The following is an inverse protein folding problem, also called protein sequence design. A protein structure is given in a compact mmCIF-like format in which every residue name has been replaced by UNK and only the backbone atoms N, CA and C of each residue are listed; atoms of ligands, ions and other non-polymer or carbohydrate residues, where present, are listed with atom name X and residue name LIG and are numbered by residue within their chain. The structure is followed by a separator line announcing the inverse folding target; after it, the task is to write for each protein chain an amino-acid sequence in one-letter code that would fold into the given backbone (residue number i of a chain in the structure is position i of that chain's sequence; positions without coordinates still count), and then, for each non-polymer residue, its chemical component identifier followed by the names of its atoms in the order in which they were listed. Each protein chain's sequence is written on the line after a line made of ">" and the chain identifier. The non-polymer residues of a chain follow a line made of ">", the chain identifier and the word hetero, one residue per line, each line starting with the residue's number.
data_IF_941231023885
#
_entry.id   IF_941231023885
#
_cell.length_a   1.000
_cell.length_b   1.000
_cell.length_c   1.000
_cell.angle_alpha   90.00
_cell.angle_beta   90.00
_cell.angle_gamma   90.00
#
_symmetry.space_group_name_H-M   'P 1'
#
loop_
_entity.id
_entity.type
_entity.pdbx_description
1 polymer ?
#
# COMPACT_ATOMS: atom_id res chain seq x y z
N UNK A 1 -7.87 -1.24 4.48
CA UNK A 1 -9.49 -2.25 3.78
C UNK A 1 -9.08 -3.41 4.88
N UNK A 2 -8.39 -4.44 4.44
CA UNK A 2 -9.13 -5.53 5.16
C UNK A 2 -9.04 -5.64 6.80
N UNK A 3 -8.01 -5.09 7.70
CA UNK A 3 -8.49 -4.66 8.87
C UNK A 3 -9.70 -3.82 8.98
N UNK A 4 -10.35 -3.13 8.18
CA UNK A 4 -11.37 -2.38 8.74
C UNK A 4 -12.43 -3.07 8.50
N UNK A 5 -12.49 -3.95 7.29
CA UNK A 5 -13.83 -5.03 7.09
C UNK A 5 -13.85 -5.67 7.98
N UNK A 6 -12.72 -6.56 8.78
CA UNK A 6 -12.64 -7.04 9.78
C UNK A 6 -12.86 -6.73 11.29
N UNK A 7 -12.43 -5.30 11.46
CA UNK A 7 -13.20 -4.67 12.48
C UNK A 7 -14.72 -4.27 12.93
N UNK A 8 -15.45 -4.03 11.17
CA UNK A 8 -16.77 -3.75 11.23
C UNK A 8 -17.62 -5.57 11.96
N UNK A 9 -16.84 -6.75 10.86
CA UNK A 9 -17.45 -7.71 11.65
C UNK A 9 -17.32 -8.16 13.09
N UNK A 10 -16.16 -8.27 13.63
CA UNK A 10 -15.92 -8.17 14.87
C UNK A 10 -17.12 -7.37 15.86
N UNK A 11 -17.08 -5.79 15.63
CA UNK A 11 -17.97 -5.09 16.04
C UNK A 11 -19.14 -5.63 15.86
N UNK A 12 -19.79 -6.10 15.36
CA UNK A 12 -20.90 -6.67 14.44
C UNK A 12 -21.70 -7.89 15.33
N UNK A 13 -19.98 -8.85 15.51
CA UNK A 13 -20.25 -9.70 16.29
C UNK A 13 -20.45 -9.38 18.25
N UNK A 14 -20.63 -8.46 18.53
CA UNK A 14 -20.38 -7.38 19.70
C UNK A 14 -18.75 -8.12 20.74
N UNK A 15 -17.97 -7.71 19.52
CA UNK A 15 -16.25 -7.69 19.91
C UNK A 15 -15.77 -6.14 20.27
N UNK A 16 -15.30 -5.49 21.05
CA UNK A 16 -14.38 -4.30 21.19
C UNK A 16 -13.15 -4.29 20.64
N UNK A 17 -13.36 -3.22 19.64
CA UNK A 17 -12.00 -2.69 18.75
C UNK A 17 -11.31 -1.72 19.54
N UNK A 18 -10.61 -1.98 19.73
CA UNK A 18 -9.67 -0.39 20.77
C UNK A 18 -9.00 0.03 20.17
N UNK A 19 -8.52 -0.93 19.05
CA UNK A 19 -7.67 0.07 18.18
C UNK A 19 -7.64 -0.11 16.49
N UNK A 20 -7.69 0.62 15.36
CA UNK A 20 -7.69 0.06 14.37
C UNK A 20 -6.58 0.94 13.70
N UNK A 21 -5.77 0.55 13.01
CA UNK A 21 -4.84 1.35 12.23
C UNK A 21 -5.20 1.29 11.15
N UNK A 22 -4.50 2.25 9.83
CA UNK A 22 -4.70 2.46 8.52
C UNK A 22 -3.36 3.17 8.40
N UNK A 23 -2.26 2.76 7.39
CA UNK A 23 -1.03 2.44 6.94
C UNK A 23 -1.17 3.63 5.61
N UNK A 24 -1.08 5.06 5.55
CA UNK A 24 -0.93 5.96 4.21
C UNK A 24 -1.98 5.15 3.24
N UNK A 25 -3.19 5.45 3.54
CA UNK A 25 -4.29 4.38 2.32
C UNK A 25 -5.62 5.34 3.00
N UNK A 26 -6.41 5.35 1.91
CA UNK A 26 -7.63 6.35 1.69
C UNK A 26 -8.52 5.09 1.94
N UNK A 27 -9.87 5.45 2.34
CA UNK A 27 -11.15 4.15 1.91
C UNK A 27 -11.17 4.00 0.32
N UNK A 28 -11.36 4.77 -0.25
CA UNK A 28 -11.46 4.84 -1.69
C UNK A 28 -10.24 4.48 -2.80
N UNK A 29 -10.37 3.25 -2.68
CA UNK A 29 -8.86 2.97 -3.73
C UNK A 29 -9.19 2.31 -5.19
N UNK A 30 -10.44 1.99 -5.56
CA UNK A 30 -10.90 1.57 -6.22
C UNK A 30 -10.48 1.90 -7.91
N UNK A 31 -10.14 3.44 -8.19
CA UNK A 31 -9.31 4.03 -9.51
C UNK A 31 -7.85 3.58 -9.42
N UNK A 32 -7.65 3.16 -8.71
CA UNK A 32 -6.07 3.25 -8.65
C UNK A 32 -5.92 1.97 -8.78
N UNK A 33 -6.69 1.01 -8.05
CA UNK A 33 -6.68 -0.95 -8.03
C UNK A 33 -7.05 -1.23 -9.83
N UNK A 34 -8.09 -0.48 -10.59
CA UNK A 34 -8.17 -0.48 -12.17
C UNK A 34 -6.54 0.01 -13.04
N UNK A 35 -6.34 0.79 -12.60
CA UNK A 35 -4.32 1.10 -12.93
C UNK A 35 -3.30 0.01 -12.68
N UNK A 36 -3.49 -0.78 -12.07
CA UNK A 36 -2.75 -1.45 -11.35
C UNK A 36 -2.77 -3.40 -12.51
N UNK A 37 -2.03 -3.12 -13.65
CA UNK A 37 -2.52 -4.56 -14.36
C UNK A 37 -1.51 -5.69 -14.28
N UNK A 38 -1.20 -6.76 -14.26
CA UNK A 38 0.10 -7.39 -14.25
C UNK A 38 0.90 -7.02 -14.49
N UNK A 39 1.26 -6.10 -15.35
CA UNK A 39 2.30 -5.89 -15.85
C UNK A 39 2.71 -4.38 -15.28
N UNK A 40 2.74 -3.83 -14.78
CA UNK A 40 2.29 -2.40 -13.43
C UNK A 40 2.23 -3.02 -12.18
N UNK A 41 1.73 -4.24 -11.96
CA UNK A 41 2.20 -4.56 -10.75
C UNK A 41 3.71 -5.55 -10.43
N UNK A 42 4.12 -6.25 -11.75
CA UNK A 42 5.90 -6.73 -12.05
C UNK A 42 6.46 -5.55 -11.92
N UNK A 43 6.28 -4.30 -12.26
CA UNK A 43 6.91 -2.90 -12.68
C UNK A 43 7.18 -2.56 -10.59
N UNK A 44 5.52 -2.22 -10.21
CA UNK A 44 5.71 -1.84 -8.63
C UNK A 44 6.97 -3.25 -8.10
N UNK A 45 6.58 -3.81 -7.64
CA UNK A 45 6.96 -5.27 -7.30
C UNK A 45 8.72 -5.04 -7.24
N UNK A 46 8.69 -5.15 -8.36
CA UNK A 46 10.41 -4.70 -9.01
C UNK A 46 11.15 -3.54 -8.06
N UNK A 47 10.64 -2.59 -8.68
CA UNK A 47 11.42 -1.36 -7.84
C UNK A 47 11.11 -1.31 -6.01
N UNK A 48 9.79 -2.15 -5.49
CA UNK A 48 9.87 -2.35 -3.60
C UNK A 48 11.17 -3.27 -3.62
N UNK A 49 11.46 -3.98 -4.75
CA UNK A 49 12.64 -5.11 -3.93
C UNK A 49 14.19 -4.42 -4.96
N UNK A 50 14.26 -2.93 -4.93
CA UNK A 50 15.40 -2.81 -5.72
C UNK A 50 15.85 -3.39 -6.71
N UNK A 51 15.23 -3.98 -7.39
CA UNK A 51 15.36 -4.69 -8.80
C UNK A 51 15.70 -3.53 -9.40
N UNK A 52 14.82 -2.82 -9.52
CA UNK A 52 15.00 -1.23 -10.88
C UNK A 52 14.85 0.08 -9.84
N UNK A 53 15.29 0.91 -10.62
CA UNK A 53 15.03 2.12 -9.71
C UNK A 53 13.61 2.38 -9.55
N UNK A 54 13.42 3.65 -8.91
CA UNK A 54 11.52 4.12 -9.52
C UNK A 54 11.91 5.15 -10.43
N UNK A 55 12.57 5.81 -11.05
CA UNK A 55 12.80 6.81 -12.23
C UNK A 55 12.89 5.75 -13.48
N UNK A 56 13.43 4.35 -13.10
CA UNK A 56 13.30 3.40 -14.54
C UNK A 56 12.17 2.81 -14.42
N UNK A 57 11.56 2.09 -13.57
CA UNK A 57 10.04 1.70 -13.60
C UNK A 57 9.37 2.88 -13.91
N UNK A 58 8.92 3.78 -13.90
CA UNK A 58 8.60 5.15 -14.66
C UNK A 58 8.69 5.07 -16.18
N UNK A 59 9.89 5.01 -16.52
CA UNK A 59 9.86 5.05 -17.88
C UNK A 59 9.64 3.49 -18.88
N UNK A 60 10.09 2.27 -17.96
CA UNK A 60 9.54 1.31 -18.62
C UNK A 60 7.99 0.67 -18.83
N UNK A 61 7.31 1.48 -18.05
CA UNK A 61 5.73 0.79 -17.45
C UNK A 61 5.15 1.27 -19.11
N UNK A 62 5.36 2.57 -19.56
CA UNK A 62 4.45 2.56 -21.35
C UNK A 62 5.12 1.31 -22.36
N UNK A 63 6.51 1.04 -22.29
CA UNK A 63 7.20 0.35 -23.02
C UNK A 63 6.74 -1.75 -22.53
N UNK A 64 6.95 -1.76 -21.30
CA UNK A 64 6.28 -3.04 -21.25
C UNK A 64 4.75 -3.44 -21.02
N UNK A 65 4.31 -2.51 -21.61
CA UNK A 65 2.41 -2.72 -21.67
C UNK A 65 2.34 -2.89 -23.05
N UNK A 66 3.19 -2.71 -24.31
CA UNK A 66 3.40 -3.42 -25.74
C UNK A 66 4.06 -4.43 -25.73
N UNK A 67 4.34 -5.25 -24.48
CA UNK A 67 5.18 -7.13 -24.33
C UNK A 67 3.97 -7.69 -23.74
N UNK A 68 4.14 -8.98 -24.53
CA UNK A 68 3.93 -10.15 -23.70
C UNK A 68 4.21 -10.07 -22.00
N UNK A 69 3.24 -11.02 -21.25
CA UNK A 69 3.51 -11.11 -19.72
C UNK A 69 5.07 -11.58 -19.45
N UNK A 70 5.26 -12.21 -20.44
CA UNK A 70 6.31 -13.54 -20.90
C UNK A 70 7.69 -12.20 -20.96
N UNK A 71 7.61 -11.57 -21.95
CA UNK A 71 8.62 -10.89 -22.28
C UNK A 71 9.02 -9.13 -21.21
N UNK A 72 7.86 -9.37 -20.31
CA UNK A 72 7.66 -7.83 -19.49
C UNK A 72 8.76 -8.66 -18.51
N UNK A 73 8.17 -9.87 -18.16
CA UNK A 73 9.20 -10.64 -16.80
C UNK A 73 10.65 -10.77 -17.48
N UNK A 74 10.74 -11.35 -18.33
CA UNK A 74 12.65 -11.48 -18.95
C UNK A 74 13.04 -10.30 -19.11
N UNK A 75 12.38 -9.28 -19.46
CA UNK A 75 13.26 -7.84 -19.28
C UNK A 75 13.18 -7.32 -18.13
N UNK A 76 12.29 -7.53 -17.42
CA UNK A 76 12.51 -7.16 -15.70
C UNK A 76 14.05 -7.87 -15.25
N UNK A 77 13.81 -9.29 -15.47
CA UNK A 77 14.78 -10.11 -14.52
C UNK A 77 16.38 -9.54 -15.31
N UNK A 78 16.59 -9.30 -16.59
CA UNK A 78 17.54 -8.56 -17.08
C UNK A 78 17.88 -7.53 -16.73
N UNK A 79 16.72 -6.48 -16.07
CA UNK A 79 17.03 -5.18 -15.45
C UNK A 79 18.09 -5.65 -14.08
N UNK A 80 17.59 -6.71 -13.34
CA UNK A 80 17.98 -6.75 -12.03
C UNK A 80 19.77 -7.29 -11.89
N UNK A 81 20.48 -6.59 -10.57
CA UNK A 81 21.51 -6.92 -10.55
C UNK A 81 21.39 -8.62 -9.70
N UNK A 82 22.78 -9.72 -10.41
CA UNK A 82 22.51 -10.63 -10.33
C UNK A 82 23.13 -10.65 -9.07
N UNK A 83 23.33 -10.18 -7.79
CA UNK A 83 23.91 -9.95 -6.46
C UNK A 83 22.28 -10.12 -5.71
N UNK A 84 21.22 -9.16 -5.98
CA UNK A 84 19.82 -8.82 -5.70
C UNK A 84 19.13 -10.10 -5.84
N UNK A 85 19.19 -10.16 -7.22
CA UNK A 85 18.40 -11.94 -7.25
C UNK A 85 18.59 -12.80 -6.65
N UNK A 86 20.25 -13.33 -5.87
CA UNK A 86 20.73 -13.97 -5.57
C UNK A 86 20.13 -14.40 -3.65
N UNK A 87 20.13 -12.30 -3.34
CA UNK A 87 20.18 -12.47 -1.76
C UNK A 87 18.80 -12.49 -1.76
N UNK A 88 17.73 -11.98 -2.19
CA UNK A 88 15.89 -12.29 -2.25
C UNK A 88 15.68 -13.96 -2.65
N UNK A 89 16.35 -14.82 -3.29
CA UNK A 89 16.08 -15.95 -3.56
C UNK A 89 14.82 -16.02 -4.76
N UNK A 90 15.04 -14.95 -5.61
CA UNK A 90 14.74 -14.93 -6.55
C UNK A 90 14.89 -15.45 -7.99
N UNK A 91 14.57 -16.19 -8.73
CA UNK A 91 14.09 -16.93 -9.76
C UNK A 91 13.20 -16.00 -10.70
N UNK A 92 13.30 -16.38 -12.06
CA UNK A 92 11.94 -16.45 -12.83
C UNK A 92 10.75 -16.72 -12.97
N UNK A 93 10.85 -17.98 -12.57
CA UNK A 93 9.09 -18.63 -11.36
C UNK A 93 8.56 -18.40 -10.42
N UNK A 94 9.37 -17.82 -9.59
CA UNK A 94 9.17 -17.06 -8.03
C UNK A 94 8.67 -15.85 -8.69
N UNK A 95 9.81 -14.98 -9.16
CA UNK A 95 8.68 -13.58 -9.65
C UNK A 95 7.73 -13.42 -10.26
N UNK A 96 7.59 -14.35 -11.23
CA UNK A 96 6.41 -14.83 -11.60
C UNK A 96 5.14 -15.26 -10.86
N UNK A 97 5.15 -15.78 -9.61
CA UNK A 97 4.55 -16.17 -8.90
C UNK A 97 4.40 -14.89 -7.54
N UNK A 98 4.80 -14.36 -7.40
CA UNK A 98 4.80 -12.88 -6.50
C UNK A 98 4.03 -11.94 -7.51
N UNK A 99 3.89 -11.56 -8.21
CA UNK A 99 3.80 -10.92 -9.46
C UNK A 99 2.36 -11.10 -9.30
N UNK A 100 2.15 -12.45 -10.11
CA UNK A 100 1.18 -12.85 -10.09
C UNK A 100 -0.35 -12.98 -8.75
N UNK A 101 0.09 -13.12 -7.40
CA UNK A 101 0.08 -12.33 -6.28
C UNK A 101 -0.29 -11.55 -5.96
N UNK A 102 0.18 -10.84 -6.32
CA UNK A 102 -0.06 -9.16 -5.80
C UNK A 102 -1.04 -8.73 -6.80
N UNK A 103 -0.88 -8.85 -7.90
CA UNK A 103 -2.29 -8.75 -9.41
C UNK A 103 -3.15 -9.50 -8.80
N UNK A 104 -3.37 -10.77 -8.41
CA UNK A 104 -4.59 -11.30 -8.05
C UNK A 104 -4.88 -10.03 -6.26
N UNK A 105 -4.23 -9.68 -5.68
CA UNK A 105 -5.20 -9.05 -4.57
C UNK A 105 -5.43 -8.11 -4.73
N UNK A 106 -4.99 -6.89 -6.02
CA UNK A 106 -5.11 -6.10 -6.66
C UNK A 106 -6.78 -6.32 -7.04
N UNK A 107 -6.89 -7.65 -7.67
CA UNK A 107 -7.96 -7.74 -8.98
C UNK A 107 -9.14 -7.96 -7.40
N UNK A 108 -8.97 -8.70 -6.49
CA UNK A 108 -9.62 -8.87 -4.83
C UNK A 108 -10.44 -7.38 -4.68
N UNK A 109 -9.50 -6.48 -4.77
CA UNK A 109 -10.10 -5.32 -4.77
C UNK A 109 -10.52 -3.87 -5.51
N UNK A 110 -10.66 -4.47 -6.65
CA UNK A 110 -11.23 -3.64 -8.13
C UNK A 110 -12.56 -3.29 -7.86
N UNK A 111 -13.65 -3.81 -7.58
CA UNK A 111 -15.20 -3.68 -7.03
C UNK A 111 -15.35 -3.33 -5.52
N UNK A 112 -14.16 -3.59 -5.08
CA UNK A 112 -14.48 -2.64 -3.41
C UNK A 112 -14.97 -1.44 -3.38
N UNK A 113 -15.37 -1.10 -2.79
CA UNK A 113 -16.07 -0.10 -2.10
C UNK A 113 -16.67 -0.39 -0.75
N UNK A 114 -15.52 0.93 0.30
CA UNK A 114 -16.22 0.82 1.81
C UNK A 114 -17.60 1.03 2.07
N UNK A 115 -17.97 0.93 2.95
CA UNK A 115 -19.31 0.63 3.60
C UNK A 115 -19.69 0.44 4.89
N UNK A 116 -20.21 0.81 5.85
CA UNK A 116 -20.72 0.54 7.24
C UNK A 116 -19.52 1.66 7.32
N UNK A 117 -19.43 1.21 9.56
CA UNK A 117 -18.62 2.23 10.13
C UNK A 117 -17.98 1.44 10.81
N UNK A 118 -16.52 1.65 11.48
CA UNK A 118 -15.94 1.35 12.80
C UNK A 118 -15.94 2.00 14.02
N UNK A 119 -16.00 1.97 15.10
CA UNK A 119 -16.00 2.99 16.38
C UNK A 119 -15.24 3.94 16.12
N UNK A 120 -13.82 3.78 16.25
CA UNK A 120 -12.68 4.83 15.70
C UNK A 120 -11.51 4.03 14.83
N UNK A 121 -11.06 4.86 13.90
CA UNK A 121 -9.48 4.57 13.13
C UNK A 121 -8.64 5.99 13.29
N UNK A 122 -7.17 5.45 13.96
CA UNK A 122 -6.31 6.24 13.84
C UNK A 122 -5.66 5.98 12.40
N UNK A 123 -4.98 6.49 11.33
CA UNK A 123 -4.49 6.93 10.14
C UNK A 123 -3.24 7.71 10.05
N UNK A 124 -2.35 7.04 10.05
CA UNK A 124 -0.97 7.13 9.79
C UNK A 124 -0.01 7.89 8.58
N UNK A 125 -0.03 8.92 7.92
CA UNK A 125 0.30 9.63 7.33
C UNK A 125 1.17 9.61 6.41
N UNK A 126 1.98 9.23 5.58
CA UNK A 126 3.51 9.86 5.07
C UNK A 126 3.17 10.16 3.93
N UNK A 127 4.81 10.54 3.22
CA UNK A 127 4.40 10.91 1.61
C UNK A 127 3.85 10.41 0.73
N UNK A 128 2.73 10.76 0.31
CA UNK A 128 1.80 10.25 -1.04
C UNK A 128 2.87 9.47 -1.86
N UNK A 129 2.58 8.81 -3.15
CA UNK A 129 2.72 8.47 -4.27
C UNK A 129 2.39 9.78 -5.05
N UNK A 130 2.93 10.58 -6.33
CA UNK A 130 2.93 11.19 -7.29
C UNK A 130 1.56 11.51 -7.29
N UNK A 131 1.50 9.79 -8.31
CA UNK A 131 0.27 9.45 -8.77
C UNK A 131 -1.25 9.25 -8.61
N UNK A 132 -0.71 9.64 -6.88
CA UNK A 132 -1.98 9.49 -6.13
C UNK A 132 -3.11 10.76 -5.38
N UNK A 133 -2.15 11.43 -5.11
CA UNK A 133 -2.13 13.09 -4.74
C UNK A 133 -1.37 14.13 -5.51
N UNK A 134 -1.61 15.46 -5.34
CA UNK A 134 -1.07 16.57 -6.10
C UNK A 134 0.10 16.74 -5.32
N UNK A 135 -0.61 16.71 -3.90
CA UNK A 135 0.29 17.47 -2.85
C UNK A 135 -0.15 16.99 -1.61
N UNK A 136 0.72 17.00 -0.71
CA UNK A 136 0.54 16.34 0.74
C UNK A 136 -0.87 16.74 1.55
N UNK A 137 -1.11 17.96 1.10
CA UNK A 137 -2.49 18.70 1.79
C UNK A 137 -3.64 17.58 0.55
N UNK A 138 -3.33 17.78 -0.64
CA UNK A 138 -4.60 17.24 -1.08
C UNK A 138 -4.78 15.81 -0.33
N UNK A 139 -3.67 15.08 -0.19
CA UNK A 139 -3.44 13.50 0.19
C UNK A 139 -4.16 13.81 1.47
N UNK A 140 -4.05 14.26 2.90
CA UNK A 140 -4.42 14.71 3.93
C UNK A 140 -6.08 14.70 3.97
N UNK A 141 -6.16 16.31 3.15
CA UNK A 141 -7.22 17.03 3.38
C UNK A 141 -8.42 16.31 2.83
N UNK A 142 -8.39 15.89 1.39
CA UNK A 142 -9.29 15.26 0.35
C UNK A 142 -9.37 13.83 0.06
N UNK A 143 -8.31 12.75 0.88
CA UNK A 143 -8.15 11.48 0.41
C UNK A 143 -8.00 10.90 1.35
N UNK A 144 -7.17 10.91 2.56
CA UNK A 144 -7.08 10.23 4.04
C UNK A 144 -8.51 10.82 4.71
N UNK A 145 -8.74 12.10 4.61
CA UNK A 145 -9.79 12.86 5.70
C UNK A 145 -11.36 11.73 5.60
N UNK A 146 -11.10 10.79 4.22
CA UNK A 146 -12.53 10.50 3.70
C UNK A 146 -12.91 9.15 4.81
N UNK A 147 -11.78 9.03 5.55
CA UNK A 147 -11.97 7.96 6.76
C UNK A 147 -13.11 8.18 7.79
N UNK A 148 -13.44 9.41 7.74
CA UNK A 148 -14.50 9.73 8.44
C UNK A 148 -15.82 9.53 7.85
N UNK A 149 -15.95 9.41 6.65
CA UNK A 149 -17.57 8.56 6.49
C UNK A 149 -17.70 7.18 6.65
N UNK A 150 -15.95 6.76 7.31
CA UNK A 150 -16.57 5.17 7.95
C UNK A 150 -16.18 5.33 9.24
N UNK A 151 -16.16 6.17 10.15
CA UNK A 151 -15.98 6.21 11.53
C UNK A 151 -16.74 6.73 12.58
N UNK A 152 -17.12 6.33 13.22
CA UNK A 152 -18.05 7.09 14.25
C UNK A 152 -17.53 8.12 14.87
N UNK A 153 -16.33 7.94 15.35
CA UNK A 153 -15.02 9.24 15.70
C UNK A 153 -14.08 9.94 14.30
N UNK A 154 -13.78 10.82 14.97
CA UNK A 154 -12.89 11.36 13.91
C UNK A 154 -11.98 10.79 13.82
N UNK A 155 -11.63 10.37 12.96
CA UNK A 155 -10.37 10.13 12.43
C UNK A 155 -8.51 10.93 13.30
N UNK A 156 -7.95 9.92 14.02
CA UNK A 156 -7.01 10.90 14.32
C UNK A 156 -5.42 10.31 13.57
N UNK A 157 -5.41 11.71 12.69
CA UNK A 157 -4.05 11.72 11.61
C UNK A 157 -3.28 12.13 12.30
N UNK A 158 -1.80 10.74 12.36
CA UNK A 158 -0.39 10.63 13.12
C UNK A 158 0.39 10.70 11.94
N UNK A 159 1.46 11.85 11.27
CA UNK A 159 2.35 11.91 10.54
C UNK A 159 3.19 11.40 10.87
N UNK A 160 4.45 10.49 9.88
CA UNK A 160 5.28 9.59 10.28
C UNK A 160 6.29 9.99 8.91
N UNK A 161 7.71 9.26 9.02
CA UNK A 161 8.89 9.66 8.48
C UNK A 161 8.68 8.78 6.99
N UNK A 162 9.30 9.39 6.07
CA UNK A 162 9.17 8.31 4.58
C UNK A 162 8.00 8.44 3.58
N UNK A 163 7.55 7.53 2.78
CA UNK A 163 6.61 7.27 1.97
C UNK A 163 6.23 6.04 1.72
N UNK A 164 5.03 6.17 0.99
CA UNK A 164 4.28 4.82 1.13
C UNK A 164 4.70 3.35 1.26
N UNK A 165 5.52 3.56 0.95
CA UNK A 165 6.62 2.10 0.53
C UNK A 165 8.06 2.19 1.47
N UNK A 166 8.26 3.56 1.88
CA UNK A 166 9.64 3.40 2.99
C UNK A 166 9.08 3.42 4.62
N UNK A 167 7.50 4.54 4.65
CA UNK A 167 7.41 4.44 6.13
C UNK A 167 8.04 3.50 7.46
N UNK A 168 8.15 2.08 7.05
CA UNK A 168 8.73 1.37 7.35
C UNK A 168 10.14 0.79 7.12
N UNK A 169 10.92 1.22 6.06
CA UNK A 169 12.29 0.98 6.37
C UNK A 169 12.94 0.72 7.20
N UNK A 170 14.37 0.45 7.26
CA UNK A 170 15.29 0.63 8.33
C UNK A 170 15.68 2.29 9.21
N UNK A 171 15.29 3.07 7.85
CA UNK A 171 15.59 4.06 8.45
C UNK A 171 14.72 5.37 8.81
N UNK A 172 13.09 4.63 8.70
CA UNK A 172 11.80 5.50 9.26
C UNK A 172 11.33 4.43 10.39
N UNK A 173 11.40 2.70 10.63
CA UNK A 173 10.70 1.91 11.52
C UNK A 173 10.83 2.29 12.98
N UNK A 174 12.06 2.89 12.96
CA UNK A 174 12.26 3.58 14.73
C UNK A 174 10.92 4.41 15.08
N UNK A 175 11.29 5.79 14.10
CA UNK A 175 10.16 6.84 14.31
C UNK A 175 8.97 6.29 14.16
N UNK A 176 8.65 5.54 13.52
CA UNK A 176 6.97 5.05 13.04
C UNK A 176 6.95 4.19 14.25
N UNK A 177 7.55 3.21 14.79
CA UNK A 177 6.93 2.61 15.90
C UNK A 177 6.67 3.21 17.22
N UNK A 178 7.84 4.58 17.60
CA UNK A 178 7.25 5.42 18.22
C UNK A 178 5.72 6.18 18.56
N UNK A 179 5.81 6.33 17.17
CA UNK A 179 4.43 7.17 16.93
C UNK A 179 3.25 6.06 17.54
N UNK A 180 3.50 4.79 16.65
CA UNK A 180 2.58 3.86 17.13
C UNK A 180 1.85 3.88 18.07
N UNK A 181 3.09 3.31 19.05
CA UNK A 181 2.94 3.27 20.89
C UNK A 181 2.57 4.55 21.57
N UNK A 182 2.81 5.41 20.95
CA UNK A 182 2.26 7.11 20.96
C UNK A 182 0.44 6.73 20.81
N UNK A 183 -0.13 6.18 19.46
CA UNK A 183 -1.18 6.19 19.00
C UNK A 183 -1.83 4.96 20.08
N UNK A 184 -1.29 3.99 20.34
CA UNK A 184 -1.93 2.71 20.97
C UNK A 184 -1.64 3.24 22.96
N UNK A 185 -1.17 4.11 23.27
CA UNK A 185 -1.28 4.87 24.52
C UNK A 185 -2.07 5.10 24.45
N UNK A 186 -2.68 6.68 24.04
CA UNK A 186 -3.74 7.13 23.77
C UNK A 186 -4.63 6.52 23.11
N UNK A 187 -5.19 5.46 23.27
CA UNK A 187 -6.05 4.62 23.56
C UNK A 187 -6.59 3.63 24.35
N UNK A 188 -5.27 3.67 25.66
CA UNK A 188 -5.62 3.10 26.71
C UNK A 188 -4.93 1.73 26.28
N UNK A 189 -3.81 1.22 25.18
CA UNK A 189 -3.56 0.15 25.20
C UNK A 189 -1.75 0.13 26.02
#
# INVERSE_FOLDING_TARGET
>A
MIAFEIAKLLEANGDEIRFLGSFNLPPHIKDRMRQLDWVEAGINLSYFLDLISEEHALELSPKLHELSNDDALDHIMSCAAQSRLVELSLTRNKLRTWITLAHKMQEAALEYEPSGSVASIDVFHAIPLKLVAANPTDWIENKLSKWADFSREMPRMHQVDGAHYTMMSPEHVFTFQKTLQKALRDRGL
#
